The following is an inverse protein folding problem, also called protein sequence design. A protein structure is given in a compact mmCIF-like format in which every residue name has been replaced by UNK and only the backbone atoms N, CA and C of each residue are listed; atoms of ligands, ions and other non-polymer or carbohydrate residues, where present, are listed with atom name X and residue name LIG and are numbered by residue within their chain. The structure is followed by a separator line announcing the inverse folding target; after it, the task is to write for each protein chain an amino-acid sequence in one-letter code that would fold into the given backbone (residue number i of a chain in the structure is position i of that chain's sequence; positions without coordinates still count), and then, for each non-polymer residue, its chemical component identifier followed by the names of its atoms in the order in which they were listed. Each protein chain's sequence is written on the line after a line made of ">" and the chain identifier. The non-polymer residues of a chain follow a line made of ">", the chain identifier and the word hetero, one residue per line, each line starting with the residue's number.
data_IF_842707540682
#
_entry.id   IF_842707540682
#
_cell.length_a   1.000
_cell.length_b   1.000
_cell.length_c   1.000
_cell.angle_alpha   90.00
_cell.angle_beta   90.00
_cell.angle_gamma   90.00
#
_symmetry.space_group_name_H-M   'P 1'
#
loop_
_entity.id
_entity.type
_entity.pdbx_description
1 polymer ?
#
# COMPACT_ATOMS: atom_id res chain seq x y z
N UNK A 1 2.03 -3.31 30.97
CA UNK A 1 1.74 -3.59 29.13
C UNK A 1 0.84 -2.64 29.20
N UNK A 2 0.52 -1.58 28.39
CA UNK A 2 0.11 -0.54 28.21
C UNK A 2 -1.07 -0.98 27.66
N UNK A 3 -2.01 -0.49 27.72
CA UNK A 3 -3.67 -0.74 27.57
C UNK A 3 -4.03 -0.45 26.26
N UNK A 4 -4.29 -2.12 25.50
CA UNK A 4 -4.79 -2.25 24.30
C UNK A 4 -6.41 -1.54 23.99
N UNK A 5 -6.05 -0.36 23.45
CA UNK A 5 -6.86 -0.08 23.27
C UNK A 5 -8.04 -0.70 22.04
N UNK A 6 -9.06 -1.57 22.29
CA UNK A 6 -10.12 -2.14 21.91
C UNK A 6 -10.47 -1.58 20.69
N UNK A 7 -10.47 0.02 20.24
CA UNK A 7 -10.75 0.72 19.22
C UNK A 7 -9.70 1.02 18.42
N UNK A 8 -7.92 0.60 18.60
CA UNK A 8 -7.39 1.03 17.80
C UNK A 8 -6.41 -0.10 17.68
N UNK A 9 -6.57 -0.61 16.52
CA UNK A 9 -5.69 -1.83 15.58
C UNK A 9 -4.83 -1.71 15.09
N UNK A 10 -3.37 -2.06 15.40
CA UNK A 10 -1.94 -1.91 14.21
C UNK A 10 -1.96 -2.89 13.50
N UNK A 11 -2.26 -3.26 11.68
CA UNK A 11 -2.36 -4.38 11.18
C UNK A 11 -0.75 -3.94 10.51
N UNK A 12 -0.13 -4.92 9.93
CA UNK A 12 0.70 -5.10 9.06
C UNK A 12 0.05 -5.47 7.58
N UNK A 13 0.05 -4.82 7.06
CA UNK A 13 -0.89 -5.37 5.14
C UNK A 13 0.10 -5.66 4.93
N UNK A 14 -0.13 -6.96 3.76
CA UNK A 14 0.75 -7.88 3.26
C UNK A 14 0.76 -6.70 1.64
N UNK A 15 1.79 -7.22 1.07
CA UNK A 15 1.92 -7.02 -0.68
C UNK A 15 0.86 -7.70 -1.31
N UNK A 16 0.16 -6.75 -2.11
CA UNK A 16 -0.68 -7.02 -2.57
C UNK A 16 -1.94 -6.70 -2.43
N UNK A 17 -2.32 -6.84 -1.23
CA UNK A 17 -3.69 -6.73 -0.44
C UNK A 17 -4.11 -5.05 -0.32
N UNK A 18 -5.23 -4.82 -0.86
CA UNK A 18 -6.27 -3.97 -0.17
C UNK A 18 -6.27 -3.21 1.27
N UNK A 19 -6.05 -2.08 1.42
CA UNK A 19 -6.46 -1.54 2.84
C UNK A 19 -7.59 -2.14 3.37
N UNK A 20 -8.65 -2.13 2.39
CA UNK A 20 -10.39 -3.19 2.33
C UNK A 20 -10.16 -4.12 2.92
N UNK A 21 -9.74 -4.85 2.05
CA UNK A 21 -9.56 -6.39 2.39
C UNK A 21 -8.64 -6.77 3.51
N UNK A 22 -7.35 -5.87 3.99
CA UNK A 22 -6.87 -6.38 4.99
C UNK A 22 -7.62 -6.18 6.41
N UNK A 23 -8.55 -4.71 6.20
CA UNK A 23 -9.60 -4.71 7.32
C UNK A 23 -10.59 -5.53 7.00
N UNK A 24 -11.28 -6.36 6.36
CA UNK A 24 -12.11 -7.29 5.98
C UNK A 24 -11.52 -8.78 6.55
N UNK A 25 -10.47 -9.18 5.87
CA UNK A 25 -9.82 -10.46 6.78
C UNK A 25 -9.38 -10.32 8.31
N UNK A 26 -9.54 -8.92 8.88
CA UNK A 26 -9.37 -8.97 10.41
C UNK A 26 -10.37 -9.09 10.47
N UNK A 27 -11.68 -8.24 10.02
CA UNK A 27 -12.61 -8.41 10.76
C UNK A 27 -13.38 -9.86 10.97
N UNK A 28 -12.86 -10.96 9.77
CA UNK A 28 -13.20 -11.89 9.86
C UNK A 28 -12.69 -13.11 10.54
N UNK A 29 -11.70 -12.64 10.71
CA UNK A 29 -10.65 -13.24 11.76
C UNK A 29 -11.17 -13.12 13.30
N UNK A 30 -11.58 -11.83 13.56
CA UNK A 30 -12.00 -11.62 14.85
C UNK A 30 -13.75 -11.25 15.23
N UNK A 31 -14.36 -11.82 14.79
CA UNK A 31 -15.72 -11.68 15.32
C UNK A 31 -16.53 -11.01 16.36
N UNK A 32 -15.70 -10.77 17.15
CA UNK A 32 -16.10 -9.43 18.13
C UNK A 32 -16.28 -8.12 17.44
N UNK A 33 -15.34 -7.92 16.32
CA UNK A 33 -15.78 -6.57 15.60
C UNK A 33 -16.50 -6.82 14.17
N UNK A 34 -17.22 -7.75 14.43
CA UNK A 34 -18.69 -8.07 13.04
C UNK A 34 -19.33 -6.86 12.79
N UNK A 35 -20.15 -6.70 14.04
CA UNK A 35 -21.09 -5.36 14.17
C UNK A 35 -20.41 -4.19 14.09
N UNK A 36 -19.22 -3.98 14.72
CA UNK A 36 -18.50 -2.87 15.31
C UNK A 36 -18.27 -1.70 13.56
N UNK A 37 -18.39 -1.20 14.02
CA UNK A 37 -17.94 0.19 12.72
C UNK A 37 -16.21 0.10 12.53
N UNK A 38 -16.11 0.22 11.49
CA UNK A 38 -14.04 0.34 11.20
C UNK A 38 -14.08 0.71 9.77
N UNK A 39 -12.65 1.39 10.10
CA UNK A 39 -12.31 2.55 9.22
C UNK A 39 -10.85 2.31 8.98
N UNK A 40 -10.28 1.77 7.74
CA UNK A 40 -8.58 2.63 7.80
C UNK A 40 -8.44 4.05 7.94
N UNK A 41 -7.42 4.40 8.91
CA UNK A 41 -6.86 5.65 8.53
C UNK A 41 -5.32 6.27 8.24
N UNK A 42 -5.94 6.32 6.88
CA UNK A 42 -4.75 6.16 5.80
C UNK A 42 -5.08 5.21 4.71
N UNK A 43 -4.89 5.61 3.52
CA UNK A 43 -4.82 4.44 2.55
C UNK A 43 -3.22 4.17 2.22
N UNK A 44 -3.13 2.98 2.06
CA UNK A 44 -2.09 2.37 1.93
C UNK A 44 -1.89 1.26 0.45
N UNK A 45 -1.02 2.06 -0.51
CA UNK A 45 -1.24 1.23 -1.70
C UNK A 45 -1.45 -0.27 -1.79
N UNK A 46 -2.23 -0.83 -2.57
CA UNK A 46 -2.30 -1.86 -2.80
C UNK A 46 -0.53 -2.96 -2.97
N UNK A 47 0.28 -2.24 -3.58
CA UNK A 47 1.87 -3.01 -3.59
C UNK A 47 2.30 -2.86 -2.25
N UNK A 48 2.15 -1.80 -1.50
CA UNK A 48 2.94 -1.05 -0.70
C UNK A 48 2.91 -2.16 0.21
N UNK A 49 3.67 -2.62 1.69
CA UNK A 49 3.35 -3.40 2.69
C UNK A 49 3.67 -2.58 3.90
N UNK A 50 3.36 -2.58 5.28
CA UNK A 50 3.74 -2.22 6.04
C UNK A 50 2.42 -1.80 7.03
N UNK A 51 2.56 -1.01 8.10
CA UNK A 51 1.69 -0.41 9.25
C UNK A 51 0.47 0.05 8.32
N UNK A 52 -0.83 -0.48 8.96
CA UNK A 52 -2.36 -0.13 8.57
C UNK A 52 -2.74 -0.13 9.71
N UNK A 53 -3.21 1.48 10.27
CA UNK A 53 -3.75 2.10 11.42
C UNK A 53 -5.48 1.32 10.59
N UNK A 54 -6.21 0.42 11.58
CA UNK A 54 -7.64 0.06 11.84
C UNK A 54 -8.70 0.96 12.91
N UNK A 55 -9.52 1.64 12.78
CA UNK A 55 -9.91 2.09 13.67
C UNK A 55 -11.39 1.70 14.18
N UNK A 56 -11.84 0.92 15.10
CA UNK A 56 -12.97 0.45 15.73
C UNK A 56 -14.33 1.59 16.36
N UNK A 57 -15.04 1.23 16.21
CA UNK A 57 -16.52 1.94 17.32
C UNK A 57 -16.09 3.47 17.05
N UNK A 58 -16.66 4.34 18.20
CA UNK A 58 -16.21 5.23 18.56
C UNK A 58 -15.22 6.54 17.33
N UNK A 59 -13.81 5.59 17.51
CA UNK A 59 -12.98 5.61 17.21
C UNK A 59 -12.76 6.14 15.94
N UNK A 60 -13.73 5.84 14.90
CA UNK A 60 -13.78 6.01 13.56
C UNK A 60 -14.16 7.69 13.09
N UNK A 61 -14.27 8.43 14.59
CA UNK A 61 -15.15 9.69 14.44
C UNK A 61 -14.11 10.38 14.71
N UNK A 62 -12.74 9.82 14.96
CA UNK A 62 -12.01 10.45 15.38
C UNK A 62 -10.44 10.42 14.46
N UNK A 63 -10.80 9.85 13.27
CA UNK A 63 -10.25 9.77 12.20
C UNK A 63 -8.89 11.06 11.63
N UNK A 64 -9.51 12.04 12.05
CA UNK A 64 -8.74 13.49 11.03
C UNK A 64 -7.36 13.37 12.02
N UNK A 65 -7.64 12.82 12.87
CA UNK A 65 -6.45 12.86 14.14
C UNK A 65 -5.35 11.85 13.69
N UNK A 66 -5.80 10.64 13.10
CA UNK A 66 -4.56 9.69 12.34
C UNK A 66 -4.14 10.39 10.80
N UNK A 67 -5.16 10.81 10.49
CA UNK A 67 -4.41 11.15 8.95
C UNK A 67 -3.51 12.44 9.01
N UNK A 68 -3.53 12.99 9.92
CA UNK A 68 -2.34 13.84 9.94
C UNK A 68 -1.20 13.65 11.05
N UNK A 69 -1.02 12.44 11.28
CA UNK A 69 0.45 12.30 11.93
C UNK A 69 1.06 11.85 11.20
N UNK A 70 2.33 12.22 11.22
CA UNK A 70 3.48 11.99 10.35
C UNK A 70 3.98 10.54 9.99
N UNK A 71 4.12 10.26 8.65
CA UNK A 71 4.25 9.15 8.01
C UNK A 71 5.75 9.05 7.66
N UNK A 72 6.21 7.33 7.75
CA UNK A 72 7.59 7.22 7.07
C UNK A 72 7.39 6.45 6.34
N UNK A 73 8.09 6.28 5.16
CA UNK A 73 8.05 5.35 4.16
C UNK A 73 9.44 5.04 3.42
N UNK A 74 9.68 4.02 3.42
CA UNK A 74 10.87 3.79 2.46
C UNK A 74 10.08 2.44 1.06
N UNK A 75 11.08 2.85 0.12
CA UNK A 75 10.99 2.84 -0.82
C UNK A 75 12.08 3.00 -1.93
N UNK A 76 12.29 1.85 -2.84
CA UNK A 76 13.22 1.51 -3.95
C UNK A 76 12.53 2.49 -5.42
N UNK A 77 13.44 3.44 -6.22
CA UNK A 77 13.08 3.80 -7.04
C UNK A 77 14.02 2.99 -8.40
N UNK A 78 13.37 2.86 -9.53
CA UNK A 78 13.94 2.34 -10.48
C UNK A 78 14.10 3.77 -11.61
N UNK A 79 15.13 4.33 -12.00
CA UNK A 79 15.33 5.45 -12.86
C UNK A 79 15.74 4.63 -14.77
N UNK A 80 15.13 5.66 -14.98
CA UNK A 80 15.03 5.45 -16.74
C UNK A 80 14.02 5.02 -17.48
N UNK A 81 12.77 4.73 -16.98
CA UNK A 81 11.25 4.58 -17.14
C UNK A 81 10.31 5.14 -16.44
N UNK A 82 8.93 5.33 -17.19
CA UNK A 82 7.75 5.99 -16.40
C UNK A 82 7.10 4.99 -16.91
N UNK A 83 5.86 4.79 -16.03
CA UNK A 83 4.97 4.17 -15.66
C UNK A 83 3.21 5.42 -15.58
N UNK A 84 2.48 4.31 -16.20
CA UNK A 84 1.29 5.28 -15.98
C UNK A 84 0.43 5.88 -14.70
N UNK A 85 0.76 4.44 -13.47
CA UNK A 85 0.43 4.19 -12.01
C UNK A 85 1.94 4.99 -11.54
N UNK A 86 2.64 5.55 -11.69
CA UNK A 86 3.90 5.67 -11.07
C UNK A 86 4.53 4.58 -10.44
N UNK A 87 4.24 3.76 -10.67
CA UNK A 87 4.92 1.97 -10.10
C UNK A 87 5.21 1.05 -10.31
N UNK A 88 5.41 0.37 -10.27
CA UNK A 88 6.04 -1.24 -11.13
C UNK A 88 4.89 -2.16 -11.86
N UNK A 89 3.57 -1.40 -11.02
CA UNK A 89 2.69 -2.27 -11.77
C UNK A 89 1.75 -1.57 -12.65
N UNK A 90 2.17 -0.76 -13.22
CA UNK A 90 1.68 0.30 -14.42
C UNK A 90 2.41 -0.14 -15.65
N UNK A 91 1.49 0.47 -16.55
CA UNK A 91 1.95 0.35 -18.17
C UNK A 91 3.09 0.75 -18.38
N UNK A 92 4.50 0.71 -18.74
CA UNK A 92 5.97 1.76 -19.51
C UNK A 92 5.11 2.52 -20.41
N UNK A 93 5.33 3.64 -20.36
CA UNK A 93 4.59 5.28 -20.98
C UNK A 93 6.08 5.99 -21.38
N UNK A 94 6.76 6.22 -21.17
CA UNK A 94 8.32 6.46 -21.54
C UNK A 94 9.32 5.60 -20.96
N UNK A 95 10.31 5.45 -22.43
CA UNK A 95 11.70 4.94 -21.85
C UNK A 95 12.69 5.77 -22.53
N UNK A 96 13.64 6.21 -21.58
CA UNK A 96 14.92 7.07 -21.82
C UNK A 96 16.16 5.73 -22.47
N UNK A 97 16.24 4.56 -21.92
CA UNK A 97 17.01 4.14 -22.81
C UNK A 97 17.14 4.03 -23.95
N UNK A 98 18.39 4.49 -24.41
CA UNK A 98 19.26 4.12 -25.77
C UNK A 98 19.05 2.22 -25.80
N UNK A 99 18.37 1.93 -27.02
CA UNK A 99 19.28 0.63 -27.51
C UNK A 99 20.19 0.41 -27.35
N UNK A 100 20.96 -0.38 -26.99
CA UNK A 100 22.69 -0.70 -26.82
C UNK A 100 22.61 -1.92 -27.78
N UNK A 101 21.70 -2.10 -29.26
CA UNK A 101 21.95 -2.72 -30.03
C UNK A 101 22.70 -1.90 -31.34
N UNK A 102 23.62 -1.74 -30.68
CA UNK A 102 24.60 -1.20 -32.57
C UNK A 102 25.17 -2.31 -33.03
N UNK A 103 24.27 -2.53 -34.17
CA UNK A 103 24.09 -2.90 -35.46
C UNK A 103 25.22 -4.84 -35.25
N UNK A 104 24.22 -5.85 -35.09
CA UNK A 104 24.61 -6.89 -35.55
C UNK A 104 24.95 -7.33 -37.10
N UNK A 105 26.05 -6.88 -37.64
CA UNK A 105 26.27 -6.88 -39.14
C UNK A 105 25.86 -8.26 -39.69
N UNK A 106 24.40 -8.58 -39.89
CA UNK A 106 24.42 -9.40 -41.36
C UNK A 106 25.03 -9.38 -42.67
N UNK A 107 26.00 -9.81 -42.70
CA UNK A 107 26.93 -10.24 -43.70
C UNK A 107 25.71 -11.09 -44.86
N UNK A 108 24.93 -9.92 -45.41
CA UNK A 108 24.81 -11.06 -46.75
C UNK A 108 25.70 -12.01 -47.70
N UNK A 109 25.95 -12.89 -47.50
CA UNK A 109 26.38 -14.11 -48.67
C UNK A 109 25.37 -13.63 -50.12
#
# INVERSE_FOLDING_TARGET
>A
MKSENKNIILLNKKEGETPLSALSLFRDKHKIYKDIPMTYAGRLDPMASGLLIILAGEECKNKEKYLNLDKEYEFEILFGFQTDTYDILGKITKTHMKPTCQTCGVKKN
#
